data_IF_828705656298
#
_entry.id   IF_828705656298
#
_cell.length_a   1.000
_cell.length_b   1.000
_cell.length_c   1.000
_cell.angle_alpha   90.00
_cell.angle_beta   90.00
_cell.angle_gamma   90.00
#
_symmetry.space_group_name_H-M   'P 1'
#
loop_
_entity.id
_entity.type
_entity.pdbx_description
1 polymer ?
#
# COMPACT_ATOMS: atom_id res chain seq x y z
N UNK A 1 -22.66 -26.63 -10.17
CA UNK A 1 -23.28 -25.40 -10.33
C UNK A 1 -22.24 -24.30 -9.57
N UNK A 2 -21.32 -23.62 -10.38
CA UNK A 2 -20.44 -22.76 -10.09
C UNK A 2 -21.48 -21.34 -9.69
N UNK A 3 -21.24 -20.98 -8.11
CA UNK A 3 -22.00 -19.45 -7.79
C UNK A 3 -20.97 -18.72 -7.58
N UNK A 4 -20.89 -17.59 -7.90
CA UNK A 4 -20.20 -16.52 -7.65
C UNK A 4 -19.84 -15.98 -6.01
N UNK A 5 -18.84 -16.07 -5.76
CA UNK A 5 -18.73 -15.43 -4.14
C UNK A 5 -18.16 -14.05 -3.87
N UNK A 6 -17.79 -13.63 -2.90
CA UNK A 6 -17.59 -12.37 -2.43
C UNK A 6 -16.93 -11.69 -3.42
N UNK A 7 -15.63 -11.96 -3.90
CA UNK A 7 -14.63 -11.95 -4.94
C UNK A 7 -14.83 -10.73 -5.90
N UNK A 8 -16.28 -11.46 -6.60
CA UNK A 8 -16.94 -10.39 -7.48
C UNK A 8 -17.56 -9.53 -7.42
N UNK A 9 -16.66 -8.27 -6.93
CA UNK A 9 -17.53 -7.17 -6.21
C UNK A 9 -16.24 -5.84 -7.10
N UNK A 10 -16.42 -4.58 -6.87
CA UNK A 10 -15.62 -3.67 -7.58
C UNK A 10 -14.47 -3.48 -6.57
N UNK A 11 -15.13 -3.64 -4.86
CA UNK A 11 -14.43 -3.01 -3.72
C UNK A 11 -14.19 -4.56 -3.17
N UNK A 12 -12.90 -4.91 -2.53
CA UNK A 12 -13.01 -6.47 -1.83
C UNK A 12 -12.51 -5.40 -0.55
N UNK A 13 -12.56 -6.05 0.67
CA UNK A 13 -12.38 -5.91 1.92
C UNK A 13 -12.05 -7.07 2.46
N UNK A 14 -10.94 -8.15 2.31
CA UNK A 14 -10.47 -8.81 2.90
C UNK A 14 -9.63 -8.37 4.36
N UNK A 15 -10.76 -8.43 5.64
CA UNK A 15 -9.87 -8.55 6.40
C UNK A 15 -9.92 -9.64 7.34
N UNK A 16 -8.55 -9.00 8.71
CA UNK A 16 -7.68 -10.15 9.17
C UNK A 16 -7.37 -11.08 8.06
N UNK A 17 -6.79 -10.50 6.88
CA UNK A 17 -6.00 -11.23 5.63
C UNK A 17 -4.74 -12.44 6.26
N UNK A 18 -3.81 -12.50 7.17
CA UNK A 18 -3.52 -12.99 8.14
C UNK A 18 -3.82 -14.41 8.82
N UNK A 19 -4.62 -14.48 9.21
CA UNK A 19 -5.75 -15.63 9.10
C UNK A 19 -6.14 -16.47 7.93
N UNK A 20 -6.02 -16.29 7.41
CA UNK A 20 -6.17 -16.93 5.73
C UNK A 20 -5.55 -17.85 5.46
N UNK A 21 -5.86 -19.33 4.96
CA UNK A 21 -4.53 -20.29 4.70
C UNK A 21 -3.79 -19.55 3.63
N UNK A 22 -2.62 -19.90 3.42
CA UNK A 22 -1.43 -19.25 2.05
C UNK A 22 -2.12 -19.23 0.69
N UNK A 23 -3.11 -20.93 0.52
CA UNK A 23 -3.86 -20.73 -0.81
C UNK A 23 -4.51 -19.91 -0.77
N UNK A 24 -5.32 -19.33 0.03
CA UNK A 24 -6.63 -18.35 -0.81
C UNK A 24 -5.96 -16.94 -0.42
N UNK A 25 -4.81 -16.72 0.16
CA UNK A 25 -4.17 -15.36 0.27
C UNK A 25 -3.29 -15.37 -1.20
N UNK A 26 -2.80 -16.40 -1.50
CA UNK A 26 -2.34 -16.39 -3.07
C UNK A 26 -3.37 -16.11 -4.01
N UNK A 27 -4.57 -16.97 -3.95
CA UNK A 27 -5.40 -16.89 -4.95
C UNK A 27 -5.99 -15.05 -5.04
N UNK A 28 -5.98 -14.50 -3.96
CA UNK A 28 -6.30 -13.08 -3.92
C UNK A 28 -5.65 -12.50 -4.11
N UNK A 29 -4.34 -12.38 -3.86
CA UNK A 29 -3.19 -12.14 -4.57
C UNK A 29 -2.88 -12.09 -6.28
N UNK A 30 -3.42 -13.27 -6.27
CA UNK A 30 -3.35 -13.56 -8.26
C UNK A 30 -4.49 -12.32 -8.40
N UNK A 31 -5.57 -12.68 -8.16
CA UNK A 31 -6.66 -11.77 -8.36
C UNK A 31 -6.26 -10.28 -8.62
N UNK A 32 -5.91 -9.54 -8.22
CA UNK A 32 -5.49 -8.24 -7.81
C UNK A 32 -4.63 -7.84 -8.84
N UNK A 33 -3.55 -8.76 -9.52
CA UNK A 33 -3.16 -8.86 -10.83
C UNK A 33 -3.19 -9.01 -12.09
N UNK A 34 -4.00 -10.09 -12.22
CA UNK A 34 -4.81 -10.16 -13.07
C UNK A 34 -6.24 -10.33 -13.52
N UNK A 35 -6.81 -9.72 -12.26
CA UNK A 35 -7.95 -9.32 -12.54
C UNK A 35 -9.01 -10.47 -12.90
N UNK A 36 -8.83 -11.70 -12.42
CA UNK A 36 -9.58 -12.92 -12.71
C UNK A 36 -9.30 -13.94 -11.47
N UNK A 37 -10.49 -15.05 -10.95
CA UNK A 37 -10.19 -15.92 -10.79
C UNK A 37 -10.11 -17.42 -11.12
N UNK A 38 -9.33 -18.06 -11.21
CA UNK A 38 -10.20 -20.02 -11.72
C UNK A 38 -10.76 -20.77 -10.18
N UNK A 39 -11.62 -21.21 -10.88
CA UNK A 39 -12.65 -21.65 -9.55
C UNK A 39 -13.49 -23.22 -10.80
N UNK A 40 -13.00 -24.29 -9.99
CA UNK A 40 -13.53 -25.30 -11.18
C UNK A 40 -13.14 -25.56 -12.48
N UNK A 41 -12.16 -25.37 -12.52
CA UNK A 41 -10.74 -25.37 -13.73
C UNK A 41 -11.33 -24.13 -15.02
N UNK A 42 -11.60 -23.55 -14.60
CA UNK A 42 -12.48 -22.18 -15.50
C UNK A 42 -11.74 -20.78 -14.80
N UNK A 43 -11.41 -20.31 -15.65
CA UNK A 43 -11.19 -18.66 -15.68
C UNK A 43 -12.39 -17.75 -15.92
N UNK A 44 -12.44 -16.98 -14.75
CA UNK A 44 -13.92 -15.93 -14.43
C UNK A 44 -12.90 -14.69 -13.92
N UNK A 45 -13.22 -13.55 -15.32
CA UNK A 45 -13.07 -12.20 -15.28
C UNK A 45 -13.57 -11.57 -14.21
N UNK A 46 -12.99 -10.73 -13.41
CA UNK A 46 -13.18 -9.90 -12.17
C UNK A 46 -14.16 -8.62 -12.51
N UNK A 47 -14.99 -7.94 -11.84
CA UNK A 47 -15.42 -6.33 -12.60
C UNK A 47 -14.21 -5.82 -12.61
N UNK A 48 -14.23 -4.48 -13.23
CA UNK A 48 -13.68 -3.47 -13.05
C UNK A 48 -14.15 -2.33 -12.62
N UNK A 49 -13.73 -1.24 -12.28
CA UNK A 49 -12.25 -1.16 -11.29
C UNK A 49 -12.66 -2.34 -10.10
N UNK A 50 -11.58 -2.93 -10.03
CA UNK A 50 -11.06 -3.77 -8.65
C UNK A 50 -9.81 -3.20 -8.12
N UNK A 51 -10.43 -3.02 -6.71
CA UNK A 51 -9.74 -2.17 -5.51
C UNK A 51 -9.59 -3.71 -4.42
N UNK A 52 -8.64 -3.61 -3.64
CA UNK A 52 -8.88 -4.56 -2.66
C UNK A 52 -7.96 -4.12 -1.54
N UNK A 53 -8.79 -3.39 -0.26
CA UNK A 53 -8.32 -3.53 0.85
C UNK A 53 -8.22 -4.69 1.64
N UNK A 54 -6.90 -4.71 2.38
CA UNK A 54 -6.58 -5.75 3.19
C UNK A 54 -6.66 -5.33 4.60
N UNK A 55 -6.88 -6.09 5.88
CA UNK A 55 -6.46 -5.57 7.29
C UNK A 55 -5.44 -6.43 7.53
N UNK A 56 -4.41 -6.24 8.52
CA UNK A 56 -4.07 -7.24 9.71
C UNK A 56 -4.11 -6.88 10.71
N UNK A 57 -4.20 -8.14 11.99
CA UNK A 57 -4.14 -7.35 13.32
C UNK A 57 -2.30 -8.03 13.70
N UNK A 58 -1.77 -6.61 13.98
CA UNK A 58 -0.55 -7.01 14.45
C UNK A 58 -0.13 -7.55 15.70
N UNK A 59 -0.87 -7.71 16.71
CA UNK A 59 -1.20 -8.24 18.19
C UNK A 59 -1.07 -9.73 18.13
N UNK A 60 -1.98 -10.25 17.21
CA UNK A 60 -2.53 -11.67 17.60
C UNK A 60 -1.25 -12.22 16.50
N UNK A 61 -0.66 -13.30 17.15
CA UNK A 61 0.35 -14.27 16.64
C UNK A 61 -0.02 -15.65 16.42
N UNK A 62 -1.13 -16.26 17.30
CA UNK A 62 -1.45 -17.66 17.35
C UNK A 62 -2.54 -17.27 16.23
N UNK A 63 -2.77 -18.85 15.21
CA UNK A 63 -2.80 -18.93 14.33
C UNK A 63 -3.21 -17.88 12.86
N UNK A 64 -2.08 -17.62 12.99
CA UNK A 64 -1.53 -16.75 11.51
C UNK A 64 -0.94 -16.88 10.84
N UNK A 65 -1.07 -16.18 9.85
CA UNK A 65 -0.36 -17.20 8.24
C UNK A 65 0.40 -15.30 7.73
N UNK A 66 1.04 -15.10 8.66
CA UNK A 66 2.01 -13.79 7.68
C UNK A 66 2.18 -13.81 6.04
N UNK A 67 1.73 -12.91 5.53
CA UNK A 67 2.14 -12.63 4.12
C UNK A 67 3.73 -12.28 3.57
N UNK A 68 4.41 -13.21 2.94
CA UNK A 68 5.45 -12.98 2.72
C UNK A 68 5.54 -11.87 1.94
N UNK A 69 6.95 -11.30 2.01
CA UNK A 69 7.57 -10.20 1.22
C UNK A 69 6.92 -9.72 0.05
N UNK A 70 7.31 -10.77 -0.85
CA UNK A 70 7.15 -10.71 -2.39
C UNK A 70 5.41 -10.33 -2.84
N UNK A 71 4.72 -10.93 -1.60
CA UNK A 71 3.35 -10.75 -1.63
C UNK A 71 2.70 -9.34 -1.10
N UNK A 72 3.46 -8.81 0.44
CA UNK A 72 3.18 -7.51 0.89
C UNK A 72 3.61 -6.47 -0.63
N UNK A 73 4.44 -6.91 -1.22
CA UNK A 73 5.13 -5.84 -2.57
C UNK A 73 3.78 -5.59 -3.27
N UNK A 74 3.04 -6.54 -3.25
CA UNK A 74 1.93 -5.99 -4.43
C UNK A 74 0.73 -5.48 -4.03
N UNK A 75 0.41 -5.07 -2.46
CA UNK A 75 -0.28 -3.50 -2.48
C UNK A 75 0.53 -2.24 -2.28
N UNK A 76 -0.51 -0.91 -2.88
CA UNK A 76 0.25 -0.22 -3.37
C UNK A 76 1.16 0.82 -1.89
N UNK A 77 0.26 0.63 -0.48
CA UNK A 77 -0.09 1.48 0.54
C UNK A 77 -0.02 0.06 1.64
N UNK A 78 0.90 0.56 2.84
CA UNK A 78 0.98 -0.08 4.10
C UNK A 78 0.38 1.02 5.11
N UNK A 79 -0.78 1.08 5.37
CA UNK A 79 -1.40 2.09 6.31
C UNK A 79 -1.23 2.21 7.58
N UNK A 80 -0.39 2.57 8.59
CA UNK A 80 -0.29 2.27 10.25
C UNK A 80 -1.94 2.66 10.65
N UNK A 81 -2.67 2.05 11.42
CA UNK A 81 -3.87 2.64 12.19
C UNK A 81 -3.57 2.36 13.14
N UNK A 82 -3.74 3.63 14.32
CA UNK A 82 -3.13 3.59 15.55
C UNK A 82 -4.34 4.29 16.64
N UNK A 83 -4.33 3.45 18.08
CA UNK A 83 -5.47 4.29 18.24
C UNK A 83 -5.95 5.68 18.70
N UNK A 84 -7.10 6.08 18.58
CA UNK A 84 -7.74 7.08 17.71
C UNK A 84 -7.23 8.25 19.41
N UNK A 85 -7.09 9.42 19.22
CA UNK A 85 -6.93 10.35 20.34
C UNK A 85 -8.53 10.43 21.13
N UNK A 86 -7.89 11.21 22.21
CA UNK A 86 -9.27 11.56 23.63
C UNK A 86 -10.36 11.84 22.76
N UNK A 87 -10.47 13.05 21.63
CA UNK A 87 -11.63 13.77 21.50
C UNK A 87 -12.64 12.73 20.30
N UNK A 88 -11.28 11.94 19.27
CA UNK A 88 -11.97 10.88 18.77
C UNK A 88 -12.49 9.67 18.99
N UNK A 89 -12.23 9.43 20.14
CA UNK A 89 -12.43 7.91 21.07
C UNK A 89 -13.89 8.52 21.13
N UNK A 90 -13.98 9.59 21.62
CA UNK A 90 -15.60 10.44 22.58
C UNK A 90 -16.65 10.60 21.18
N UNK A 91 -16.03 11.06 20.06
CA UNK A 91 -16.80 11.18 19.04
C UNK A 91 -17.38 9.77 18.77
N UNK A 92 -16.39 8.49 18.37
CA UNK A 92 -16.54 7.31 18.05
C UNK A 92 -17.85 6.83 19.08
N UNK A 93 -17.77 6.83 20.29
CA UNK A 93 -18.40 6.54 21.72
C UNK A 93 -19.96 7.21 21.03
N UNK A 94 -20.29 8.35 20.65
CA UNK A 94 -21.20 8.96 20.88
C UNK A 94 -22.03 8.88 19.26
N UNK A 95 -21.32 8.47 18.16
CA UNK A 95 -21.86 8.45 17.08
C UNK A 95 -22.09 6.66 16.98
N UNK A 96 -21.35 5.85 17.99
CA UNK A 96 -21.93 4.55 17.78
C UNK A 96 -22.80 3.90 18.57
N UNK A 97 -23.15 4.49 19.52
CA UNK A 97 -24.38 4.21 20.56
C UNK A 97 -25.18 4.98 20.36
N UNK A 98 -25.67 5.65 19.53
CA UNK A 98 -26.42 6.68 19.30
C UNK A 98 -27.65 5.35 18.49
N UNK A 99 -28.85 5.96 18.29
CA UNK A 99 -29.88 5.23 17.64
C UNK A 99 -30.25 6.01 15.87
N UNK A 100 -28.92 6.71 15.76
CA UNK A 100 -28.86 6.96 14.62
C UNK A 100 -28.32 5.98 13.55
N UNK A 101 -28.41 5.00 12.48
CA UNK A 101 -27.69 5.03 11.75
C UNK A 101 -27.79 5.54 10.50
N UNK A 102 -26.35 6.14 10.06
CA UNK A 102 -25.67 7.20 9.02
C UNK A 102 -25.66 5.89 8.04
N UNK A 103 -26.57 5.98 6.74
CA UNK A 103 -25.95 5.48 5.52
C UNK A 103 -25.19 6.02 4.86
N UNK A 104 -24.30 5.63 4.03
CA UNK A 104 -23.53 6.43 3.32
C UNK A 104 -24.26 6.77 2.08
N UNK A 105 -24.24 7.84 1.26
CA UNK A 105 -24.74 7.74 -0.02
C UNK A 105 -23.86 7.42 -0.69
N UNK A 106 -24.20 7.10 -1.98
CA UNK A 106 -23.42 6.60 -3.14
C UNK A 106 -23.35 8.23 -3.70
N UNK A 107 -21.45 8.25 -3.93
CA UNK A 107 -21.13 9.17 -4.69
C UNK A 107 -20.59 9.15 -5.97
N UNK A 108 -19.85 8.20 -6.09
CA UNK A 108 -19.15 7.58 -7.48
C UNK A 108 -19.62 6.18 -8.14
N UNK A 109 -19.82 6.26 -9.26
CA UNK A 109 -19.68 4.33 -10.02
C UNK A 109 -18.99 3.90 -10.50
N UNK A 110 -18.97 2.83 -11.25
CA UNK A 110 -17.49 2.26 -11.32
C UNK A 110 -16.94 3.31 -12.77
N UNK A 111 -17.33 3.42 -13.50
CA UNK A 111 -17.15 4.37 -14.84
C UNK A 111 -16.72 5.10 -14.24
N UNK A 112 -16.95 6.50 -13.84
CA UNK A 112 -16.42 7.42 -13.34
C UNK A 112 -15.12 7.12 -12.76
N UNK A 113 -15.05 5.78 -12.02
CA UNK A 113 -13.49 5.59 -11.25
C UNK A 113 -12.81 5.14 -12.28
N UNK A 114 -13.16 4.69 -13.45
CA UNK A 114 -12.46 4.30 -14.16
C UNK A 114 -11.84 5.28 -15.07
N UNK A 115 -12.76 6.25 -15.28
CA UNK A 115 -12.36 7.70 -15.97
C UNK A 115 -11.22 8.54 -15.13
N UNK A 116 -11.49 8.30 -13.70
CA UNK A 116 -10.63 8.90 -12.60
C UNK A 116 -9.33 8.57 -12.78
N UNK A 117 -9.16 7.07 -12.92
CA UNK A 117 -7.76 6.35 -13.24
C UNK A 117 -7.50 6.21 -14.28
N UNK A 118 -8.16 6.87 -15.35
CA UNK A 118 -7.22 6.96 -16.37
C UNK A 118 -6.14 8.32 -16.47
N UNK A 119 -7.14 9.61 -15.93
CA UNK A 119 -7.02 10.95 -15.34
C UNK A 119 -5.64 10.79 -15.34
N UNK A 120 -5.52 9.94 -13.88
CA UNK A 120 -4.16 9.80 -13.30
C UNK A 120 -3.02 9.57 -13.78
N UNK A 121 -3.25 8.28 -14.12
CA UNK A 121 -1.97 7.94 -15.34
C UNK A 121 -1.72 8.96 -16.41
N UNK A 122 -2.36 9.75 -16.88
CA UNK A 122 -2.06 10.85 -18.24
C UNK A 122 -1.47 12.57 -17.66
N UNK A 123 -1.62 12.22 -16.09
CA UNK A 123 -0.26 13.78 -15.79
C UNK A 123 1.06 13.09 -15.85
N UNK A 124 1.48 14.53 -16.15
CA UNK A 124 3.18 13.63 -16.44
C UNK A 124 3.81 14.24 -15.40
N UNK A 125 4.99 13.50 -15.06
CA UNK A 125 6.05 13.40 -13.89
C UNK A 125 7.15 13.82 -15.00
N UNK A 126 8.30 15.11 -14.60
CA UNK A 126 9.24 15.00 -14.73
C UNK A 126 10.77 14.41 -14.77
N UNK A 127 11.66 13.99 -15.49
CA UNK A 127 12.28 13.08 -15.35
C UNK A 127 13.28 13.33 -13.82
N UNK A 128 13.56 14.51 -13.40
CA UNK A 128 14.56 14.55 -12.30
C UNK A 128 13.23 14.20 -11.06
N UNK A 129 11.76 14.40 -11.08
CA UNK A 129 11.04 13.61 -10.04
C UNK A 129 11.11 11.77 -10.24
N UNK A 130 10.79 11.93 -11.77
CA UNK A 130 10.93 9.79 -11.74
C UNK A 130 12.42 9.39 -11.14
N UNK A 131 13.63 10.19 -11.49
CA UNK A 131 15.13 10.09 -11.03
C UNK A 131 15.25 9.91 -9.22
N UNK A 132 14.54 11.06 -8.95
CA UNK A 132 14.19 10.67 -7.36
C UNK A 132 13.63 9.85 -6.79
N UNK A 133 12.19 9.47 -7.34
CA UNK A 133 12.06 8.27 -6.93
C UNK A 133 12.58 6.80 -7.17
N UNK A 134 13.17 7.05 -7.83
CA UNK A 134 14.58 5.67 -8.50
C UNK A 134 15.59 6.04 -7.30
N UNK A 135 16.05 6.49 -7.26
CA UNK A 135 17.36 7.16 -6.34
C UNK A 135 16.55 6.92 -5.21
N UNK A 136 15.42 7.26 -4.62
CA UNK A 136 14.90 7.24 -2.98
C UNK A 136 14.45 5.56 -2.83
N UNK A 137 14.46 4.97 -3.89
CA UNK A 137 13.47 3.27 -3.54
C UNK A 137 15.13 2.59 -3.52
N UNK A 138 16.15 2.91 -4.37
CA UNK A 138 17.32 2.03 -4.88
C UNK A 138 18.36 2.59 -3.62
N UNK A 139 18.37 3.14 -2.69
CA UNK A 139 19.27 3.96 -1.99
C UNK A 139 18.23 3.34 -0.68
N UNK A 140 17.75 2.28 -0.62
CA UNK A 140 17.45 1.49 0.71
C UNK A 140 17.78 -0.15 0.36
N UNK A 141 18.29 -0.04 -0.62
CA UNK A 141 19.01 -1.92 -0.91
C UNK A 141 20.89 -1.65 -0.68
N UNK A 142 20.82 -2.22 0.58
CA UNK A 142 22.10 -2.73 1.55
C UNK A 142 23.43 -2.96 0.13
N UNK A 143 22.92 -3.63 -1.17
CA UNK A 143 23.94 -3.86 -1.47
C UNK A 143 24.12 -2.95 -3.06
N UNK A 144 23.58 -1.89 -3.10
CA UNK A 144 23.98 -0.35 -4.04
C UNK A 144 24.97 0.22 -3.90
N UNK A 145 25.56 0.61 -4.62
CA UNK A 145 27.28 1.45 -4.33
C UNK A 145 26.18 3.05 -3.94
N UNK A 146 26.96 3.06 -3.19
CA UNK A 146 26.83 4.75 -2.54
C UNK A 146 25.69 4.73 -1.38
N UNK A 147 25.11 4.11 -0.91
CA UNK A 147 23.96 3.58 0.01
C UNK A 147 24.36 4.43 1.30
N UNK A 148 23.42 5.06 1.82
CA UNK A 148 23.69 5.69 3.30
C UNK A 148 24.36 4.30 3.94
N UNK A 149 25.42 4.78 5.16
CA UNK A 149 26.03 3.56 5.90
C UNK A 149 24.95 2.65 6.99
N UNK A 150 24.09 4.16 7.38
CA UNK A 150 22.42 2.75 8.28
C UNK A 150 21.87 2.26 7.48
N UNK A 151 22.00 2.31 5.80
CA UNK A 151 21.18 1.25 4.84
C UNK A 151 21.66 0.01 5.38
N UNK A 152 22.91 -0.09 5.21
CA UNK A 152 24.19 -1.14 4.98
C UNK A 152 24.15 -2.18 6.40
N UNK A 153 23.47 -1.13 7.64
CA UNK A 153 24.08 -1.52 9.19
C UNK A 153 22.42 -2.26 9.19
N UNK A 154 20.98 -1.82 8.95
CA UNK A 154 19.93 -2.03 9.58
C UNK A 154 19.28 -2.37 8.42
N UNK A 155 19.82 -2.56 7.20
CA UNK A 155 18.76 -3.53 6.09
C UNK A 155 19.02 -4.60 5.77
N UNK A 156 18.59 -5.67 5.65
CA UNK A 156 18.51 -6.77 5.26
C UNK A 156 17.92 -7.11 3.56
N UNK A 157 16.70 -6.13 3.53
CA UNK A 157 16.35 -6.21 2.32
C UNK A 157 15.83 -4.44 1.30
N UNK A 158 15.85 -4.38 0.49
CA UNK A 158 15.59 -2.71 0.17
C UNK A 158 14.04 -2.97 -1.02
N UNK A 159 14.08 -1.90 -1.31
CA UNK A 159 12.37 -1.93 -2.01
C UNK A 159 12.82 -2.10 -3.29
N UNK A 160 11.61 -2.75 -3.73
CA UNK A 160 12.20 -3.60 -5.17
C UNK A 160 11.37 -2.34 -6.26
N UNK A 161 11.48 -2.52 -7.71
CA UNK A 161 10.69 -1.22 -8.49
C UNK A 161 9.13 -1.12 -8.51
N UNK A 162 8.29 -1.74 -7.86
CA UNK A 162 7.16 -1.18 -7.96
C UNK A 162 7.40 -0.14 -6.73
N UNK A 163 7.96 -0.14 -5.83
CA UNK A 163 8.13 1.23 -4.82
C UNK A 163 8.21 2.50 -5.81
N UNK A 164 9.05 2.39 -6.73
CA UNK A 164 9.78 3.63 -7.83
C UNK A 164 8.45 3.86 -8.48
N UNK A 165 7.47 2.45 -8.66
CA UNK A 165 6.03 2.72 -9.91
C UNK A 165 5.30 3.25 -8.84
N UNK A 166 5.18 2.92 -7.55
CA UNK A 166 3.79 3.45 -6.65
C UNK A 166 3.82 4.71 -6.20
N UNK A 167 5.13 5.07 -5.88
CA UNK A 167 5.72 6.46 -5.51
C UNK A 167 5.40 7.77 -6.78
N UNK A 168 5.68 7.21 -7.71
CA UNK A 168 4.94 8.23 -9.10
C UNK A 168 3.39 8.01 -9.46
N UNK A 169 2.92 6.88 -9.25
CA UNK A 169 1.46 6.75 -9.35
C UNK A 169 0.40 7.17 -8.25
N UNK A 170 0.89 6.98 -7.09
CA UNK A 170 0.31 7.81 -5.69
C UNK A 170 0.61 9.46 -6.35
N UNK A 171 1.70 9.88 -6.26
CA UNK A 171 2.21 11.39 -6.60
C UNK A 171 1.38 11.81 -7.58
N UNK A 172 1.10 10.98 -9.15
CA UNK A 172 0.04 12.10 -9.71
C UNK A 172 -1.53 11.97 -9.40
N UNK A 173 -1.83 10.68 -8.40
CA UNK A 173 -2.81 11.12 -7.55
C UNK A 173 -3.06 12.21 -6.91
N UNK A 174 -2.05 12.21 -5.81
CA UNK A 174 -2.07 13.62 -5.13
C UNK A 174 -2.40 14.85 -5.98
N UNK A 175 -1.65 15.19 -7.06
CA UNK A 175 -1.43 16.56 -8.20
C UNK A 175 -2.87 16.29 -8.30
N UNK A 176 -3.47 15.64 -9.06
CA UNK A 176 -5.19 15.44 -9.59
C UNK A 176 -5.82 15.88 -7.97
N UNK A 177 -5.68 15.71 -7.11
CA UNK A 177 -6.47 15.76 -5.61
C UNK A 177 -6.37 17.18 -5.36
N UNK A 178 -4.80 18.02 -5.68
CA UNK A 178 -4.49 18.99 -5.35
C UNK A 178 -4.85 20.14 -6.29
N UNK A 179 -5.32 19.17 -7.28
CA UNK A 179 -5.61 20.66 -8.58
C UNK A 179 -4.40 20.97 -9.49
N UNK A 180 -3.11 19.88 -9.19
CA UNK A 180 -2.26 20.31 -9.99
C UNK A 180 -2.05 19.54 -10.93
N UNK A 181 -1.13 20.05 -11.98
CA UNK A 181 -1.12 19.21 -13.56
C UNK A 181 0.06 18.69 -13.62
N UNK A 182 1.10 18.40 -13.03
CA UNK A 182 2.65 17.72 -12.04
C UNK A 182 3.02 16.98 -11.30
N UNK A 183 3.50 16.08 -11.08
CA UNK A 183 4.34 15.33 -9.85
C UNK A 183 4.79 15.91 -9.61
N UNK A 184 5.54 16.30 -8.23
CA UNK A 184 6.23 16.85 -7.65
C UNK A 184 7.30 15.99 -6.47
N UNK A 185 8.31 16.68 -6.35
CA UNK A 185 8.90 15.73 -5.71
C UNK A 185 8.65 15.74 -3.69
N UNK A 186 7.93 16.45 -3.57
CA UNK A 186 6.94 16.69 -2.44
C UNK A 186 6.03 15.74 -2.47
N UNK A 187 5.10 15.34 -3.22
CA UNK A 187 4.07 14.33 -3.17
C UNK A 187 4.99 12.90 -3.60
N UNK A 188 6.45 12.62 -3.83
CA UNK A 188 7.06 11.46 -3.49
C UNK A 188 7.57 11.72 -2.44
N UNK A 189 7.98 12.04 -1.51
CA UNK A 189 8.14 12.17 -0.04
C UNK A 189 7.07 12.08 0.74
N UNK A 190 6.15 12.60 0.13
CA UNK A 190 4.38 12.52 1.42
C UNK A 190 4.33 11.28 1.39
N UNK A 191 4.38 9.94 -0.18
CA UNK A 191 4.28 9.32 -0.09
C UNK A 191 5.48 7.96 0.14
N UNK A 192 6.34 8.29 0.33
CA UNK A 192 7.74 7.61 1.10
C UNK A 192 7.17 6.83 2.12
N UNK A 193 6.71 7.45 3.28
CA UNK A 193 6.19 6.04 4.26
C UNK A 193 5.18 5.16 3.72
N UNK A 194 4.26 5.05 3.21
CA UNK A 194 3.12 4.14 3.02
C UNK A 194 3.32 3.33 2.20
N UNK A 195 4.24 3.85 1.04
CA UNK A 195 4.95 3.16 0.25
C UNK A 195 6.13 2.26 0.60
N UNK A 196 7.43 2.40 1.24
CA UNK A 196 8.35 2.08 1.43
C UNK A 196 8.19 1.09 2.53
N UNK A 197 7.49 1.59 3.45
CA UNK A 197 7.61 1.00 4.84
C UNK A 197 7.64 -0.64 5.36
N UNK A 198 6.77 -1.11 4.13
CA UNK A 198 6.90 -2.69 3.64
C UNK A 198 7.14 -3.72 3.11
N UNK A 199 8.30 -2.72 2.20
CA UNK A 199 9.01 -3.31 1.11
C UNK A 199 10.69 -2.70 1.97
N UNK A 200 11.11 -2.30 3.20
CA UNK A 200 12.02 -2.60 3.36
C UNK A 200 12.02 -2.99 4.96
N UNK A 201 13.02 -4.51 4.72
CA UNK A 201 13.19 -5.74 5.61
C UNK A 201 14.08 -4.73 6.40
N UNK A 202 14.43 -5.00 8.00
CA UNK A 202 15.22 -4.27 8.75
C UNK A 202 15.92 -5.64 9.22
N UNK A 203 17.28 -5.78 9.50
CA UNK A 203 17.67 -6.89 9.89
C UNK A 203 18.01 -6.90 11.30
N UNK A 204 19.02 -7.79 12.18
CA UNK A 204 18.98 -8.01 13.90
C UNK A 204 19.39 -6.80 14.08
N UNK A 205 20.68 -6.13 13.87
CA UNK A 205 20.75 -5.28 14.44
C UNK A 205 20.38 -3.82 14.79
N UNK A 206 19.00 -3.59 14.13
CA UNK A 206 17.78 -3.03 13.76
C UNK A 206 16.74 -2.96 15.01
N UNK A 207 16.64 -4.63 14.87
CA UNK A 207 15.94 -5.02 16.03
C UNK A 207 16.63 -4.51 17.47
N UNK A 208 17.85 -4.96 17.53
CA UNK A 208 18.48 -4.69 18.81
C UNK A 208 18.38 -3.05 19.11
N UNK A 209 18.35 -2.04 18.30
CA UNK A 209 18.41 -0.65 18.02
C UNK A 209 17.26 0.09 18.24
N UNK A 210 15.99 -0.60 18.46
CA UNK A 210 14.95 -0.42 18.37
C UNK A 210 14.51 0.32 16.83
N UNK A 211 15.45 0.44 15.92
CA UNK A 211 15.40 0.83 14.87
C UNK A 211 14.31 0.42 13.43
N UNK A 212 12.59 1.06 13.22
CA UNK A 212 11.76 0.59 12.59
C UNK A 212 12.33 0.59 10.90
N UNK A 213 11.75 0.06 10.13
CA UNK A 213 11.27 0.25 8.80
C UNK A 213 10.86 1.72 8.55
N UNK A 214 10.65 2.33 9.44
CA UNK A 214 9.88 3.41 8.89
C UNK A 214 10.65 5.27 9.37
N UNK A 215 11.60 4.10 10.36
CA UNK A 215 12.84 5.15 10.74
C UNK A 215 13.60 5.41 9.80
N UNK A 216 14.00 4.32 8.81
CA UNK A 216 15.05 4.12 7.96
C UNK A 216 14.51 4.89 7.11
N UNK A 217 12.93 5.17 6.33
CA UNK A 217 12.47 5.72 5.19
C UNK A 217 12.55 7.27 5.48
N UNK A 218 12.37 7.71 6.87
CA UNK A 218 12.64 9.03 7.25
C UNK A 218 13.87 9.41 6.90
N UNK A 219 14.94 8.25 7.60
CA UNK A 219 16.87 8.81 7.34
C UNK A 219 17.05 9.34 5.83
N UNK A 220 16.21 8.13 4.91
CA UNK A 220 16.47 8.16 3.78
C UNK A 220 15.85 9.56 2.61
N UNK A 221 14.70 9.36 3.42
CA UNK A 221 14.17 11.84 3.13
C UNK A 221 15.10 12.55 3.74
N UNK A 222 15.52 12.46 4.81
CA UNK A 222 16.57 13.32 5.45
C UNK A 222 17.91 13.80 4.42
N UNK A 223 18.46 12.34 3.92
CA UNK A 223 19.58 12.35 3.27
C UNK A 223 19.81 12.32 1.76
N UNK A 224 18.71 11.70 1.55
CA UNK A 224 18.34 11.72 -0.77
C UNK A 224 17.84 13.32 -0.65
N UNK A 225 18.43 14.02 -1.28
CA UNK A 225 18.04 15.41 -2.03
C UNK A 225 16.98 14.65 -3.13
N UNK A 226 16.02 15.17 -3.64
CA UNK A 226 15.55 15.47 -4.97
C UNK A 226 16.09 15.30 -5.99
#
# INVERSE_FOLDING_TARGET
RFLKGPIFTNILLADEINRTPPKTQAALLQSMQEFSVTAGGKTHSLPRPYLVFATQNPIEQEGTYPLPEAELDRFMFLIGVDYPGASEERDIVLTTTSAEEKSPKKVLGPEKILELQELVRKVPAADEVVDYAVKLSRSSRPAEPGVPDFVREYVSWGAGPRASQFLILGGKARAVLDGRFAVSAADVRALARPVLRHRIITNFHAEVSSTTSVDIVDRLLETIEP
#
